data_IF_108153832128
#
_entry.id   IF_108153832128
#
_cell.length_a   1.000
_cell.length_b   1.000
_cell.length_c   1.000
_cell.angle_alpha   90.00
_cell.angle_beta   90.00
_cell.angle_gamma   90.00
#
_symmetry.space_group_name_H-M   'P 1'
#
loop_
_entity.id
_entity.type
_entity.pdbx_description
1 polymer ?
#
# COMPACT_ATOMS: atom_id res chain seq x y z
N UNK A 1 -43.72 -76.66 57.66
CA UNK A 1 -43.04 -77.33 58.80
C UNK A 1 -43.17 -76.53 59.93
N UNK A 2 -42.70 -75.36 60.39
CA UNK A 2 -43.45 -74.71 61.49
C UNK A 2 -44.50 -74.73 62.05
N UNK A 3 -45.66 -74.34 61.54
CA UNK A 3 -47.18 -73.84 61.28
C UNK A 3 -47.51 -75.72 61.72
N UNK A 4 -46.80 -76.89 61.30
CA UNK A 4 -46.73 -78.16 61.86
C UNK A 4 -46.53 -78.99 62.87
N UNK A 5 -45.22 -78.51 63.13
CA UNK A 5 -44.84 -78.33 64.02
C UNK A 5 -45.36 -77.99 65.55
N UNK A 6 -45.94 -76.38 65.57
CA UNK A 6 -46.75 -75.87 66.53
C UNK A 6 -47.82 -76.41 66.30
N UNK A 7 -48.43 -77.22 65.49
CA UNK A 7 -49.61 -77.90 66.21
C UNK A 7 -49.55 -78.87 66.97
N UNK A 8 -48.26 -79.50 66.97
CA UNK A 8 -47.54 -80.93 67.95
C UNK A 8 -47.21 -80.46 69.33
N UNK A 9 -47.13 -79.31 69.33
CA UNK A 9 -45.93 -78.97 70.86
C UNK A 9 -47.55 -78.71 71.85
N UNK A 10 -48.31 -78.64 71.43
CA UNK A 10 -49.73 -79.03 72.27
C UNK A 10 -49.79 -80.28 73.01
N UNK A 11 -48.98 -81.58 72.16
CA UNK A 11 -48.90 -82.69 72.78
C UNK A 11 -47.66 -82.92 73.31
N UNK A 12 -46.66 -82.48 72.86
CA UNK A 12 -45.31 -82.45 73.51
C UNK A 12 -44.57 -81.27 73.81
N UNK A 13 -44.04 -80.80 74.62
CA UNK A 13 -43.33 -79.86 75.20
C UNK A 13 -42.41 -79.79 75.05
N UNK A 14 -41.81 -80.96 74.93
CA UNK A 14 -39.78 -81.06 73.96
C UNK A 14 -39.74 -80.13 72.44
N UNK A 15 -40.83 -80.28 72.15
CA UNK A 15 -40.81 -79.72 70.91
C UNK A 15 -40.53 -78.21 70.48
N UNK A 16 -41.22 -77.32 71.84
CA UNK A 16 -41.06 -75.78 72.03
C UNK A 16 -39.73 -75.59 71.51
N UNK A 17 -38.37 -75.74 72.09
CA UNK A 17 -37.36 -75.39 71.56
C UNK A 17 -36.64 -75.36 70.26
N UNK A 18 -37.44 -76.31 69.57
CA UNK A 18 -37.18 -76.55 68.13
C UNK A 18 -38.17 -75.78 67.42
N UNK A 19 -39.09 -75.44 67.55
CA UNK A 19 -40.25 -74.72 66.93
C UNK A 19 -39.74 -72.88 67.01
N UNK A 20 -39.52 -72.78 68.18
CA UNK A 20 -38.44 -71.33 68.47
C UNK A 20 -37.53 -71.47 67.39
N UNK A 21 -36.41 -71.75 67.85
CA UNK A 21 -34.90 -72.18 67.03
C UNK A 21 -35.17 -72.15 65.36
N UNK A 22 -36.65 -72.32 64.73
CA UNK A 22 -36.69 -72.62 63.11
C UNK A 22 -37.67 -70.97 63.00
N UNK A 23 -38.48 -70.73 64.02
CA UNK A 23 -38.87 -69.85 63.69
C UNK A 23 -37.49 -68.32 63.94
N UNK A 24 -36.92 -68.57 64.73
CA UNK A 24 -35.89 -68.02 64.61
C UNK A 24 -34.80 -67.46 63.38
N UNK A 25 -34.82 -68.50 62.86
CA UNK A 25 -33.70 -69.34 61.60
C UNK A 25 -34.65 -68.82 60.37
N UNK A 26 -36.13 -68.80 60.54
CA UNK A 26 -37.21 -68.25 59.50
C UNK A 26 -37.00 -66.66 59.47
N UNK A 27 -37.21 -65.77 60.42
CA UNK A 27 -37.05 -64.57 60.59
C UNK A 27 -35.26 -64.41 59.86
N UNK A 28 -34.59 -65.17 60.54
CA UNK A 28 -33.35 -64.48 59.65
C UNK A 28 -33.37 -65.01 58.45
N UNK A 29 -33.68 -65.83 57.93
CA UNK A 29 -33.60 -66.04 56.65
C UNK A 29 -34.51 -65.37 55.83
N UNK A 30 -35.82 -64.49 56.46
CA UNK A 30 -36.29 -63.65 55.78
C UNK A 30 -35.79 -61.79 55.65
N UNK A 31 -34.99 -61.85 56.57
CA UNK A 31 -34.19 -60.62 56.72
C UNK A 31 -33.07 -60.52 56.12
N UNK A 32 -32.40 -61.86 55.73
CA UNK A 32 -31.06 -61.88 55.13
C UNK A 32 -31.69 -61.82 53.50
N UNK A 33 -33.34 -61.90 53.04
CA UNK A 33 -33.71 -62.46 51.80
C UNK A 33 -33.93 -60.92 51.14
N UNK A 34 -34.37 -60.05 52.17
CA UNK A 34 -34.85 -58.32 52.20
C UNK A 34 -33.66 -57.64 52.06
N UNK A 35 -32.80 -57.57 52.85
CA UNK A 35 -31.27 -57.14 52.17
C UNK A 35 -30.59 -57.07 51.05
N UNK A 36 -30.62 -58.73 50.46
CA UNK A 36 -30.60 -59.22 49.46
C UNK A 36 -31.42 -58.67 48.50
N UNK A 37 -32.65 -58.50 48.43
CA UNK A 37 -33.32 -57.41 47.61
C UNK A 37 -33.27 -55.95 47.47
N UNK A 38 -32.77 -55.81 48.83
CA UNK A 38 -32.06 -54.11 48.50
C UNK A 38 -30.96 -53.69 48.17
N UNK A 39 -30.44 -55.06 48.61
CA UNK A 39 -28.48 -54.72 47.38
C UNK A 39 -28.80 -54.79 45.76
N UNK A 40 -29.89 -55.99 45.42
CA UNK A 40 -30.14 -55.62 44.50
C UNK A 40 -30.89 -54.49 43.18
N UNK A 41 -31.77 -54.36 43.79
CA UNK A 41 -32.41 -53.28 43.69
C UNK A 41 -31.90 -51.90 43.85
N UNK A 42 -31.16 -51.63 44.84
CA UNK A 42 -29.99 -50.38 44.80
C UNK A 42 -28.61 -50.54 43.97
N UNK A 43 -28.61 -51.91 43.25
CA UNK A 43 -27.62 -51.72 42.29
C UNK A 43 -28.33 -51.10 41.03
N UNK A 44 -27.73 -49.90 40.57
CA UNK A 44 -28.45 -49.04 39.77
C UNK A 44 -27.61 -49.73 37.89
N UNK A 45 -28.16 -50.87 37.95
CA UNK A 45 -27.94 -51.54 36.46
C UNK A 45 -28.51 -50.87 35.16
N UNK A 46 -28.00 -49.76 34.71
CA UNK A 46 -28.50 -49.30 33.06
C UNK A 46 -28.10 -50.53 32.40
N UNK A 47 -28.87 -51.32 31.50
CA UNK A 47 -28.37 -52.40 31.06
C UNK A 47 -27.79 -51.74 29.62
N UNK A 48 -28.27 -50.69 29.36
CA UNK A 48 -27.58 -50.02 28.17
C UNK A 48 -26.60 -49.04 28.20
N UNK A 49 -25.86 -49.17 29.53
CA UNK A 49 -24.53 -48.16 29.82
C UNK A 49 -23.56 -48.24 29.73
N UNK A 50 -23.33 -49.67 29.55
CA UNK A 50 -22.12 -49.86 28.57
C UNK A 50 -22.09 -49.89 27.20
N UNK A 51 -23.09 -50.25 26.82
CA UNK A 51 -23.43 -50.27 25.23
C UNK A 51 -23.03 -48.66 25.03
N UNK A 52 -23.25 -47.95 25.25
CA UNK A 52 -23.32 -46.45 25.05
C UNK A 52 -22.07 -45.58 25.05
N UNK A 53 -21.30 -46.26 26.47
CA UNK A 53 -20.08 -46.14 26.48
C UNK A 53 -19.55 -47.27 25.79
N UNK A 54 -19.60 -47.92 25.27
CA UNK A 54 -18.44 -49.12 24.08
C UNK A 54 -18.76 -48.27 22.95
N UNK A 55 -19.79 -47.54 22.21
CA UNK A 55 -20.22 -46.46 20.95
C UNK A 55 -19.42 -45.03 21.37
N UNK A 56 -19.78 -44.59 21.96
CA UNK A 56 -19.15 -43.57 22.61
C UNK A 56 -17.11 -43.67 22.50
N UNK A 57 -16.52 -44.80 23.11
CA UNK A 57 -15.27 -45.00 23.26
C UNK A 57 -14.77 -45.64 21.79
N UNK A 58 -15.57 -46.52 20.72
CA UNK A 58 -15.37 -46.37 19.60
C UNK A 58 -15.13 -44.85 18.62
N UNK A 59 -16.31 -44.40 18.94
CA UNK A 59 -15.89 -42.89 18.35
C UNK A 59 -15.02 -42.10 18.47
N UNK A 60 -14.53 -41.47 19.45
CA UNK A 60 -13.70 -41.37 19.92
C UNK A 60 -11.91 -41.54 19.50
N UNK A 61 -11.86 -43.02 19.49
CA UNK A 61 -11.13 -43.28 19.28
C UNK A 61 -10.88 -43.78 17.63
N UNK A 62 -12.15 -43.56 16.72
CA UNK A 62 -12.20 -43.01 15.37
C UNK A 62 -11.58 -41.59 15.11
N UNK A 63 -11.65 -41.01 16.10
CA UNK A 63 -11.64 -39.06 16.04
C UNK A 63 -9.89 -39.53 16.25
N UNK A 64 -9.45 -40.50 17.28
CA UNK A 64 -7.79 -40.32 17.14
C UNK A 64 -7.14 -40.92 16.13
N UNK A 65 -7.54 -42.04 15.78
CA UNK A 65 -6.86 -42.13 14.15
C UNK A 65 -6.96 -41.30 13.47
N UNK A 66 -7.90 -40.71 13.12
CA UNK A 66 -8.21 -39.55 11.97
C UNK A 66 -7.07 -38.87 12.35
N UNK A 67 -7.02 -37.78 13.54
CA UNK A 67 -6.59 -36.39 13.67
C UNK A 67 -5.39 -36.60 15.19
N UNK A 68 -5.21 -37.48 15.53
CA UNK A 68 -4.00 -37.78 15.94
C UNK A 68 -4.23 -39.07 17.25
N UNK A 69 -3.05 -39.27 17.98
CA UNK A 69 -3.09 -40.03 18.92
C UNK A 69 -4.13 -40.02 20.00
N UNK A 70 -3.54 -38.58 20.43
CA UNK A 70 -4.04 -37.87 22.02
C UNK A 70 -5.12 -37.41 21.66
N UNK A 71 -6.25 -37.10 22.44
CA UNK A 71 -7.41 -36.26 22.66
C UNK A 71 -7.15 -34.87 22.30
N UNK A 72 -5.89 -34.33 23.21
CA UNK A 72 -5.54 -33.03 22.66
C UNK A 72 -5.57 -32.49 20.96
N UNK A 73 -5.11 -33.61 20.52
CA UNK A 73 -4.78 -33.42 19.45
C UNK A 73 -5.98 -33.20 18.18
N UNK A 74 -6.93 -34.25 18.62
CA UNK A 74 -8.45 -33.64 17.85
C UNK A 74 -8.64 -32.15 18.20
N UNK A 75 -8.66 -31.93 19.89
CA UNK A 75 -8.95 -30.94 20.04
C UNK A 75 -8.36 -29.68 19.07
N UNK A 76 -7.20 -29.86 19.40
CA UNK A 76 -6.60 -28.73 18.10
C UNK A 76 -6.76 -28.42 17.08
N UNK A 77 -7.23 -29.51 16.09
CA UNK A 77 -7.44 -30.04 14.97
C UNK A 77 -8.46 -29.11 14.94
N UNK A 78 -10.07 -29.56 15.61
CA UNK A 78 -10.83 -28.81 15.95
C UNK A 78 -10.91 -27.34 15.74
N UNK A 79 -10.03 -26.76 16.66
CA UNK A 79 -10.14 -25.55 17.24
C UNK A 79 -9.26 -24.48 15.79
N UNK A 80 -8.35 -25.69 15.13
CA UNK A 80 -7.41 -24.82 14.05
C UNK A 80 -8.48 -24.63 12.86
N UNK A 81 -9.14 -26.07 12.14
CA UNK A 81 -10.75 -25.80 11.53
C UNK A 81 -11.58 -24.89 11.88
N UNK A 82 -11.68 -24.69 13.23
CA UNK A 82 -12.59 -23.60 13.35
C UNK A 82 -12.53 -22.09 13.24
N UNK A 83 -10.90 -21.87 13.28
CA UNK A 83 -10.54 -20.84 13.04
C UNK A 83 -10.46 -20.38 11.67
N UNK A 84 -10.35 -21.23 10.74
CA UNK A 84 -9.80 -21.58 8.94
C UNK A 84 -11.17 -20.82 8.91
N UNK A 85 -12.61 -21.84 9.12
CA UNK A 85 -13.60 -21.39 8.65
C UNK A 85 -14.24 -19.87 8.82
N UNK A 86 -13.67 -19.38 10.33
CA UNK A 86 -13.79 -18.09 10.81
C UNK A 86 -13.49 -17.13 9.97
N UNK A 87 -12.00 -17.67 9.19
CA UNK A 87 -11.03 -16.28 9.11
C UNK A 87 -11.69 -16.55 7.29
N UNK A 88 -12.26 -17.34 6.41
CA UNK A 88 -13.02 -17.83 5.46
C UNK A 88 -14.52 -17.19 5.37
N UNK A 89 -15.11 -17.10 6.21
CA UNK A 89 -16.35 -16.20 6.42
C UNK A 89 -15.67 -14.49 6.77
N UNK A 90 -14.57 -14.35 7.25
CA UNK A 90 -14.35 -12.98 7.44
C UNK A 90 -13.33 -12.59 6.19
N UNK A 91 -12.67 -13.47 5.21
CA UNK A 91 -12.25 -12.74 4.38
C UNK A 91 -13.12 -12.25 3.00
N UNK A 92 -14.16 -12.50 2.55
CA UNK A 92 -15.31 -12.29 2.05
C UNK A 92 -15.66 -11.03 2.69
N UNK A 93 -16.46 -10.70 3.80
CA UNK A 93 -16.21 -9.12 4.28
C UNK A 93 -15.18 -8.01 4.29
N UNK A 94 -13.99 -8.49 4.57
CA UNK A 94 -12.78 -8.02 3.68
C UNK A 94 -12.54 -7.46 2.85
N UNK A 95 -12.79 -8.28 1.59
CA UNK A 95 -12.58 -7.99 0.10
C UNK A 95 -13.76 -7.47 0.15
N UNK A 96 -15.17 -7.25 0.18
CA UNK A 96 -16.52 -6.50 0.08
C UNK A 96 -16.08 -5.30 0.55
N UNK A 97 -15.66 -4.99 2.18
CA UNK A 97 -14.92 -3.73 2.68
C UNK A 97 -13.88 -3.34 2.00
N UNK A 98 -12.51 -3.99 1.45
CA UNK A 98 -11.53 -3.44 0.25
C UNK A 98 -12.12 -3.18 -0.65
N UNK A 99 -13.06 -3.49 -1.87
CA UNK A 99 -13.63 -3.02 -2.99
C UNK A 99 -14.26 -2.35 -2.80
N UNK A 100 -15.11 -1.94 -2.12
CA UNK A 100 -15.56 -0.58 -1.85
C UNK A 100 -14.74 0.47 -0.66
N UNK A 101 -13.53 0.52 -0.59
CA UNK A 101 -12.45 1.25 -0.28
C UNK A 101 -12.05 1.56 -1.63
N UNK A 102 -11.66 0.85 -2.22
CA UNK A 102 -10.88 1.12 -3.74
C UNK A 102 -12.28 2.01 -4.36
N UNK A 103 -13.08 1.44 -5.00
CA UNK A 103 -14.02 1.95 -5.51
C UNK A 103 -14.25 3.42 -5.61
N UNK A 104 -14.40 3.98 -4.09
CA UNK A 104 -14.50 5.09 -3.44
C UNK A 104 -13.32 5.89 -3.96
N UNK A 105 -12.00 5.00 -3.98
CA UNK A 105 -10.77 6.13 -4.08
C UNK A 105 -10.39 6.17 -5.96
N UNK A 106 -10.72 5.18 -6.12
CA UNK A 106 -11.20 5.25 -7.85
C UNK A 106 -11.45 6.36 -8.42
N UNK A 107 -13.19 7.02 -7.69
CA UNK A 107 -13.98 7.96 -7.50
C UNK A 107 -13.20 9.35 -7.53
N UNK A 108 -12.71 9.21 -6.80
CA UNK A 108 -12.15 10.66 -5.96
C UNK A 108 -10.56 10.91 -7.11
N UNK A 109 -9.83 9.71 -7.04
CA UNK A 109 -8.55 9.92 -7.98
C UNK A 109 -9.33 10.26 -9.83
N UNK A 110 -10.33 9.98 -10.24
CA UNK A 110 -10.78 10.75 -11.74
C UNK A 110 -11.51 12.08 -11.24
N UNK A 111 -11.81 11.92 -10.08
CA UNK A 111 -12.70 13.93 -9.91
C UNK A 111 -11.46 14.77 -9.62
N UNK A 112 -10.49 14.49 -9.13
CA UNK A 112 -9.11 15.31 -9.08
C UNK A 112 -8.06 15.24 -10.32
N UNK A 113 -7.98 14.18 -10.82
CA UNK A 113 -7.70 13.50 -12.16
C UNK A 113 -7.92 15.02 -13.02
N UNK A 114 -9.44 15.08 -13.24
CA UNK A 114 -9.95 16.24 -14.05
C UNK A 114 -10.13 17.18 -13.83
N UNK A 115 -9.98 17.30 -12.37
CA UNK A 115 -9.97 18.87 -12.37
C UNK A 115 -8.55 19.57 -12.51
N UNK A 116 -7.55 18.65 -12.44
CA UNK A 116 -6.06 19.04 -12.86
C UNK A 116 -6.07 19.26 -14.07
N UNK A 117 -6.76 17.98 -14.84
CA UNK A 117 -6.54 18.48 -16.27
C UNK A 117 -7.28 19.56 -16.76
N UNK A 118 -8.44 19.99 -16.55
CA UNK A 118 -9.12 20.87 -16.34
C UNK A 118 -8.21 22.30 -16.84
N UNK A 119 -7.75 22.71 -15.53
CA UNK A 119 -6.84 23.84 -14.81
C UNK A 119 -5.54 23.50 -15.71
N UNK A 120 -5.11 22.81 -16.22
CA UNK A 120 -4.13 22.43 -17.32
C UNK A 120 -4.28 23.05 -18.46
N UNK A 121 -5.55 22.64 -18.62
CA UNK A 121 -5.97 23.22 -20.51
C UNK A 121 -6.83 24.55 -20.48
N UNK A 122 -6.95 25.34 -18.91
CA UNK A 122 -6.81 26.59 -19.02
C UNK A 122 -5.88 27.24 -18.75
N UNK A 123 -4.57 26.96 -17.94
CA UNK A 123 -3.36 27.62 -18.19
C UNK A 123 -2.59 27.72 -19.43
N UNK A 124 -2.85 26.69 -20.39
CA UNK A 124 -1.75 26.26 -21.15
C UNK A 124 -1.80 27.45 -22.09
N UNK A 125 -3.08 27.56 -23.04
CA UNK A 125 -3.12 28.75 -23.69
C UNK A 125 -2.66 30.42 -22.64
N UNK A 126 -2.66 30.79 -22.28
CA UNK A 126 -2.40 31.81 -20.99
C UNK A 126 -1.04 31.77 -21.22
N UNK A 127 -0.22 30.60 -20.23
CA UNK A 127 1.23 30.94 -20.40
C UNK A 127 2.36 30.81 -21.36
N UNK A 128 1.56 29.91 -22.56
CA UNK A 128 1.82 29.92 -24.18
C UNK A 128 1.81 31.40 -24.91
N UNK A 129 1.05 32.18 -24.84
CA UNK A 129 0.99 33.67 -24.83
C UNK A 129 1.51 34.77 -24.33
N UNK A 130 2.08 34.30 -22.69
CA UNK A 130 2.81 35.00 -22.35
C UNK A 130 3.74 35.00 -22.77
N UNK A 131 3.98 33.79 -22.91
CA UNK A 131 5.87 33.00 -23.08
C UNK A 131 6.41 33.55 -24.84
N UNK A 132 4.98 33.53 -25.52
CA UNK A 132 5.29 34.20 -26.94
C UNK A 132 5.72 35.81 -27.00
N UNK A 133 4.97 36.18 -25.97
CA UNK A 133 5.27 38.14 -25.81
C UNK A 133 6.56 38.39 -25.32
N UNK A 134 7.52 37.36 -24.50
CA UNK A 134 8.48 37.65 -24.19
C UNK A 134 9.71 36.97 -25.23
N UNK A 135 9.36 35.93 -25.47
CA UNK A 135 9.92 35.56 -26.98
C UNK A 135 10.19 36.93 -27.90
N UNK A 136 8.88 38.05 -28.36
CA UNK A 136 8.55 39.07 -29.05
C UNK A 136 9.78 39.97 -29.07
N UNK A 137 9.58 40.15 -27.44
CA UNK A 137 10.72 41.03 -26.61
C UNK A 137 12.55 40.38 -27.33
N UNK A 138 12.15 39.40 -27.34
CA UNK A 138 13.54 38.58 -27.09
C UNK A 138 14.03 38.94 -29.20
N UNK A 139 13.27 39.43 -29.45
CA UNK A 139 13.64 39.75 -31.35
C UNK A 139 13.29 38.02 -31.47
N UNK A 140 12.95 36.97 -31.34
CA UNK A 140 11.95 36.00 -31.73
C UNK A 140 10.72 35.89 -32.82
N UNK A 141 10.53 36.84 -33.63
CA UNK A 141 9.67 37.33 -34.20
C UNK A 141 9.35 36.42 -35.11
N UNK A 142 7.91 35.38 -35.20
CA UNK A 142 7.87 34.90 -35.83
C UNK A 142 7.14 33.15 -35.26
N UNK A 143 8.40 33.06 -34.15
CA UNK A 143 8.73 31.83 -33.53
C UNK A 143 7.54 32.07 -32.57
N UNK A 144 7.21 30.50 -32.07
CA UNK A 144 5.93 30.33 -31.36
C UNK A 144 5.77 28.93 -30.36
N UNK A 145 5.57 29.15 -28.89
CA UNK A 145 5.62 28.33 -28.20
C UNK A 145 4.13 27.88 -27.86
N UNK A 146 3.77 26.56 -28.02
CA UNK A 146 2.67 25.94 -27.95
C UNK A 146 2.75 25.04 -26.76
N UNK A 147 1.65 25.24 -25.70
CA UNK A 147 1.89 23.94 -24.98
C UNK A 147 0.55 23.48 -25.42
N UNK A 148 1.01 21.86 -25.62
CA UNK A 148 0.38 20.62 -25.63
C UNK A 148 -0.20 19.85 -24.87
N UNK A 149 -1.53 19.45 -24.43
CA UNK A 149 -2.21 19.18 -23.15
C UNK A 149 -3.25 17.83 -23.88
N UNK A 150 -2.39 16.94 -23.66
CA UNK A 150 -3.05 14.84 -24.16
C UNK A 150 -3.21 14.52 -23.34
N UNK A 151 -4.50 14.10 -23.34
CA UNK A 151 -4.72 12.86 -21.90
C UNK A 151 -4.08 11.75 -22.19
N UNK A 152 -4.03 11.15 -21.28
CA UNK A 152 -3.16 9.74 -21.15
C UNK A 152 -4.01 8.56 -20.87
N UNK A 153 -4.04 7.46 -21.55
CA UNK A 153 -4.88 6.37 -20.83
C UNK A 153 -4.85 6.09 -19.35
N UNK A 154 -6.02 5.61 -18.71
CA UNK A 154 -5.87 4.78 -17.48
C UNK A 154 -4.71 4.65 -16.95
N UNK A 155 -4.11 3.83 -17.45
CA UNK A 155 -2.92 2.71 -17.20
C UNK A 155 -1.61 3.89 -16.98
N UNK A 156 -1.38 4.73 -17.65
CA UNK A 156 -0.75 5.46 -18.17
C UNK A 156 -0.58 6.83 -17.01
N UNK A 157 -1.60 6.83 -16.54
CA UNK A 157 -1.87 8.00 -15.25
C UNK A 157 -0.41 7.75 -13.94
N UNK A 158 -0.66 8.34 -13.79
CA UNK A 158 0.99 9.10 -12.76
C UNK A 158 0.94 10.22 -11.33
N UNK A 159 1.70 10.41 -10.86
CA UNK A 159 1.61 11.63 -10.04
C UNK A 159 1.51 12.76 -10.36
N UNK A 160 2.35 12.40 -11.66
CA UNK A 160 2.20 14.17 -12.48
C UNK A 160 0.59 14.38 -13.55
N UNK A 161 -0.32 13.40 -12.65
CA UNK A 161 -1.74 13.86 -13.41
C UNK A 161 -2.22 12.67 -14.68
N UNK A 162 -3.53 12.91 -15.15
CA UNK A 162 -4.05 12.10 -16.28
C UNK A 162 -3.29 12.73 -17.63
N UNK A 163 -3.01 13.80 -17.80
CA UNK A 163 -2.53 14.41 -19.33
C UNK A 163 -0.92 14.38 -18.97
N UNK A 164 -0.19 14.51 -20.60
CA UNK A 164 0.43 14.95 -20.78
C UNK A 164 1.08 15.77 -21.39
N UNK A 165 2.12 16.51 -20.58
CA UNK A 165 2.03 18.25 -21.57
C UNK A 165 3.38 18.33 -21.88
N UNK A 166 3.28 18.59 -23.22
CA UNK A 166 4.39 18.67 -24.28
C UNK A 166 4.10 20.87 -23.99
N UNK A 167 6.09 21.16 -24.78
CA UNK A 167 6.20 22.00 -25.16
C UNK A 167 6.50 22.06 -26.59
N UNK A 168 5.80 22.52 -27.80
CA UNK A 168 5.76 22.67 -28.68
C UNK A 168 6.53 24.10 -29.41
N UNK A 169 7.59 24.04 -30.43
CA UNK A 169 8.13 25.06 -30.69
C UNK A 169 8.26 25.07 -31.96
N UNK A 170 7.67 26.19 -32.92
CA UNK A 170 7.38 26.62 -33.95
C UNK A 170 8.07 27.80 -34.24
N UNK A 171 9.25 27.43 -35.32
CA UNK A 171 10.60 28.25 -35.75
C UNK A 171 9.55 29.72 -36.65
N UNK A 172 8.87 29.71 -37.30
CA UNK A 172 8.23 30.80 -37.86
C UNK A 172 6.64 30.76 -38.64
N UNK A 173 6.36 31.22 -39.01
CA UNK A 173 4.88 31.35 -39.62
C UNK A 173 4.98 30.12 -40.74
N UNK A 174 4.06 29.17 -40.63
CA UNK A 174 3.87 28.08 -41.92
C UNK A 174 4.70 27.05 -41.31
N UNK A 175 5.75 26.74 -40.51
CA UNK A 175 6.67 26.12 -40.30
C UNK A 175 5.91 24.89 -39.45
N UNK A 176 6.21 23.59 -39.10
CA UNK A 176 5.79 22.71 -38.72
C UNK A 176 6.27 22.64 -37.49
N UNK A 177 5.04 22.76 -35.66
CA UNK A 177 5.85 22.49 -34.51
C UNK A 177 6.71 21.27 -34.19
N UNK A 178 7.64 21.59 -33.51
CA UNK A 178 8.39 20.00 -33.28
C UNK A 178 8.45 20.19 -31.90
N UNK A 179 8.37 19.34 -30.81
CA UNK A 179 8.92 19.49 -29.86
C UNK A 179 9.48 19.81 -29.15
N UNK A 180 10.17 21.20 -28.59
CA UNK A 180 10.97 22.18 -27.84
C UNK A 180 12.72 21.34 -27.38
N UNK A 181 12.50 20.20 -26.64
CA UNK A 181 13.14 19.00 -26.50
C UNK A 181 14.20 18.50 -27.50
N UNK A 182 13.71 18.52 -29.05
CA UNK A 182 14.34 17.95 -30.30
C UNK A 182 14.40 19.40 -31.19
N UNK A 183 15.08 20.41 -30.57
CA UNK A 183 15.39 21.41 -31.60
C UNK A 183 17.10 21.64 -31.84
N UNK A 184 17.51 21.10 -32.33
CA UNK A 184 19.08 21.86 -32.48
C UNK A 184 20.01 22.94 -32.04
N UNK A 185 18.74 24.11 -32.21
CA UNK A 185 19.78 25.47 -31.79
C UNK A 185 19.78 25.57 -30.30
N UNK A 186 20.84 25.21 -29.79
CA UNK A 186 21.10 25.91 -28.47
C UNK A 186 20.65 27.25 -27.80
N UNK A 187 20.76 28.27 -28.49
CA UNK A 187 20.52 29.37 -28.47
C UNK A 187 18.88 29.66 -28.43
N UNK A 188 18.57 29.35 -29.16
CA UNK A 188 16.87 29.10 -29.50
C UNK A 188 16.52 28.43 -27.96
N UNK A 189 16.93 27.75 -27.77
CA UNK A 189 16.02 26.54 -26.90
C UNK A 189 16.73 27.96 -25.34
N UNK A 190 17.76 27.73 -25.30
CA UNK A 190 18.25 28.74 -24.25
C UNK A 190 17.23 30.16 -24.05
N UNK A 191 16.90 30.98 -25.06
CA UNK A 191 16.10 32.13 -25.35
C UNK A 191 14.40 31.92 -25.04
N UNK A 192 14.07 30.30 -25.57
CA UNK A 192 12.79 30.29 -24.94
C UNK A 192 12.70 29.69 -23.74
N UNK A 193 13.70 29.29 -22.70
CA UNK A 193 13.84 28.93 -21.61
C UNK A 193 13.52 30.04 -21.00
N UNK A 194 14.39 30.95 -21.18
CA UNK A 194 14.25 32.71 -20.43
C UNK A 194 12.91 33.44 -20.61
N UNK A 195 12.93 33.22 -21.78
CA UNK A 195 11.22 33.79 -21.69
C UNK A 195 10.14 33.32 -20.77
N UNK A 196 10.15 31.70 -20.67
CA UNK A 196 9.28 30.80 -19.57
C UNK A 196 9.75 31.10 -18.33
N UNK A 197 11.37 31.48 -18.03
CA UNK A 197 11.25 31.56 -16.61
C UNK A 197 10.97 33.60 -15.92
N UNK A 198 10.79 34.26 -17.10
CA UNK A 198 10.07 35.40 -17.17
C UNK A 198 8.84 35.56 -16.92
N UNK A 199 8.59 34.59 -17.16
CA UNK A 199 6.67 34.46 -17.26
C UNK A 199 6.45 33.70 -16.23
N UNK A 200 7.06 33.07 -15.46
CA UNK A 200 7.43 32.15 -14.16
C UNK A 200 7.42 33.24 -13.33
N UNK A 201 8.51 33.86 -13.31
CA UNK A 201 9.11 34.57 -11.98
C UNK A 201 8.70 34.33 -10.87
N UNK A 202 8.01 34.98 -9.67
CA UNK A 202 8.38 34.60 -8.18
C UNK A 202 7.66 32.44 -8.10
N UNK A 203 6.55 32.43 -9.29
CA UNK A 203 6.42 30.91 -9.17
C UNK A 203 7.57 30.15 -9.32
N UNK A 204 8.55 30.36 -9.61
CA UNK A 204 9.55 29.30 -10.17
C UNK A 204 10.45 29.14 -8.81
N UNK A 205 10.04 28.08 -8.02
CA UNK A 205 10.84 28.04 -6.56
C UNK A 205 12.83 27.70 -6.84
N UNK A 206 12.63 28.25 -7.85
CA UNK A 206 14.66 28.08 -8.03
C UNK A 206 15.16 29.32 -7.94
N UNK A 207 16.33 29.54 -6.55
CA UNK A 207 16.41 31.02 -6.11
C UNK A 207 17.60 31.26 -7.36
N UNK A 208 18.53 30.64 -8.23
CA UNK A 208 19.86 30.62 -8.79
C UNK A 208 19.33 29.99 -9.83
N UNK A 209 19.37 30.96 -10.97
CA UNK A 209 19.11 30.04 -12.41
C UNK A 209 20.92 30.99 -13.33
N UNK A 210 21.20 29.73 -14.32
CA UNK A 210 22.27 29.72 -15.12
C UNK A 210 21.75 29.99 -16.90
N UNK A 211 22.17 30.64 -16.70
CA UNK A 211 22.07 30.56 -18.70
C UNK A 211 23.78 30.37 -19.16
N UNK A 212 23.71 29.68 -20.36
CA UNK A 212 24.31 29.61 -21.11
C UNK A 212 24.45 29.16 -22.62
N UNK A 213 25.03 29.89 -23.59
CA UNK A 213 24.38 30.41 -24.70
C UNK A 213 23.48 30.98 -25.18
N UNK A 214 23.13 31.54 -24.16
CA UNK A 214 22.13 32.52 -24.05
C UNK A 214 21.77 33.21 -25.43
N UNK A 215 23.20 33.76 -25.80
CA UNK A 215 23.57 35.10 -26.58
C UNK A 215 24.44 34.13 -27.84
N UNK A 216 24.20 33.21 -27.97
CA UNK A 216 24.81 32.05 -29.49
C UNK A 216 23.57 32.81 -30.58
N UNK A 217 24.18 33.39 -31.36
CA UNK A 217 24.34 33.68 -32.78
C UNK A 217 23.24 34.86 -32.59
N UNK A 218 23.74 36.16 -31.94
CA UNK A 218 22.50 37.26 -31.59
C UNK A 218 23.71 38.19 -31.40
N UNK A 219 23.25 39.32 -32.04
CA UNK A 219 24.02 40.97 -32.12
C UNK A 219 23.10 41.91 -32.01
N UNK A 220 23.92 43.25 -32.00
CA UNK A 220 23.12 44.69 -32.06
C UNK A 220 21.62 44.96 -31.16
N UNK A 221 20.72 44.77 -31.56
CA UNK A 221 19.28 44.96 -30.95
C UNK A 221 18.89 44.08 -30.04
N UNK A 222 19.29 42.93 -30.53
CA UNK A 222 18.77 41.54 -29.84
C UNK A 222 19.66 41.38 -28.47
N UNK A 223 20.95 41.51 -28.48
CA UNK A 223 22.07 41.85 -27.24
C UNK A 223 21.19 42.35 -26.26
N UNK A 224 21.16 43.79 -26.52
CA UNK A 224 20.71 44.76 -25.80
C UNK A 224 18.93 44.33 -25.48
N UNK A 225 18.00 43.87 -26.05
CA UNK A 225 16.80 43.12 -26.30
C UNK A 225 17.34 42.06 -24.69
N UNK A 226 18.03 40.60 -25.09
CA UNK A 226 17.72 40.17 -24.35
C UNK A 226 18.99 40.48 -22.78
N UNK A 227 19.93 41.55 -22.60
CA UNK A 227 20.25 42.14 -21.86
C UNK A 227 19.07 42.78 -21.05
N UNK A 228 18.06 43.32 -21.40
CA UNK A 228 17.49 44.18 -20.73
C UNK A 228 16.30 42.69 -19.84
N UNK A 229 16.15 42.03 -20.62
CA UNK A 229 15.00 40.87 -20.12
C UNK A 229 15.92 40.24 -19.13
N UNK A 230 17.10 39.66 -19.37
CA UNK A 230 17.87 39.28 -17.74
C UNK A 230 18.14 40.07 -16.85
N UNK A 231 18.01 41.32 -16.64
CA UNK A 231 18.12 42.00 -15.88
C UNK A 231 16.88 42.08 -14.86
N UNK A 232 15.36 42.11 -16.03
CA UNK A 232 14.55 42.34 -15.38
C UNK A 232 14.31 41.11 -14.52
N UNK A 233 14.72 39.64 -14.85
CA UNK A 233 14.68 38.44 -14.70
C UNK A 233 15.52 38.66 -12.99
N UNK A 234 16.52 39.38 -13.34
CA UNK A 234 17.70 39.55 -11.94
C UNK A 234 17.40 40.26 -10.72
N UNK A 235 16.39 41.02 -10.84
CA UNK A 235 15.49 41.72 -9.78
C UNK A 235 14.56 40.67 -8.88
N UNK A 236 14.18 39.37 -9.01
CA UNK A 236 13.80 38.15 -8.03
C UNK A 236 14.55 36.97 -8.08
N UNK A 237 15.50 36.95 -8.99
CA UNK A 237 16.41 35.76 -8.98
C UNK A 237 17.91 35.97 -9.01
N UNK A 238 18.70 35.17 -8.35
CA UNK A 238 20.46 35.27 -8.67
C UNK A 238 20.46 34.63 -10.32
N UNK A 239 20.80 35.56 -11.19
CA UNK A 239 21.28 35.34 -12.65
C UNK A 239 22.77 35.09 -12.74
N UNK A 240 23.01 33.96 -13.25
CA UNK A 240 24.26 33.63 -13.93
C UNK A 240 24.44 33.37 -15.32
N UNK A 241 24.81 34.47 -16.30
CA UNK A 241 25.17 34.55 -17.30
C UNK A 241 26.58 34.15 -17.89
N UNK A 242 26.65 33.09 -19.02
CA UNK A 242 27.67 33.04 -19.69
C UNK A 242 27.54 33.60 -21.02
N UNK A 243 28.41 34.08 -20.90
CA UNK A 243 28.54 35.66 -22.02
C UNK A 243 29.49 36.14 -23.28
N UNK A 244 29.91 36.30 -24.17
CA UNK A 244 30.83 37.28 -24.92
C UNK A 244 30.42 38.63 -25.36
N UNK A 245 29.22 38.83 -25.30
CA UNK A 245 28.70 39.85 -25.47
C UNK A 245 28.75 41.14 -24.43
N UNK A 246 29.66 41.94 -25.06
CA UNK A 246 29.87 43.40 -24.08
C UNK A 246 28.16 43.76 -23.46
N UNK A 247 27.46 43.82 -24.33
CA UNK A 247 25.67 44.46 -24.35
C UNK A 247 24.69 43.82 -23.14
N UNK A 248 25.63 42.59 -23.19
CA UNK A 248 24.66 41.57 -21.99
C UNK A 248 25.85 41.67 -20.35
N UNK A 249 26.76 41.65 -20.80
CA UNK A 249 27.94 42.19 -19.62
C UNK A 249 27.68 43.07 -18.77
N UNK A 250 27.86 44.55 -19.44
CA UNK A 250 27.46 45.78 -19.50
C UNK A 250 26.43 45.79 -17.83
N UNK A 251 25.33 44.83 -18.06
CA UNK A 251 24.19 44.88 -17.58
C UNK A 251 24.44 44.13 -15.76
N UNK A 252 25.60 43.44 -15.96
CA UNK A 252 25.98 42.53 -14.73
C UNK A 252 26.61 43.11 -13.15
N UNK A 253 26.12 42.61 -12.00
CA UNK A 253 26.39 43.83 -11.01
C UNK A 253 27.81 43.19 -10.95
N UNK A 254 28.49 42.03 -11.18
CA UNK A 254 29.48 40.94 -11.07
C UNK A 254 30.20 40.48 -12.23
N UNK A 255 31.28 40.38 -12.59
CA UNK A 255 31.99 39.80 -13.48
C UNK A 255 33.09 39.06 -12.90
N UNK A 256 32.88 37.92 -13.91
CA UNK A 256 34.05 37.05 -13.75
C UNK A 256 34.85 36.29 -15.42
N UNK A 257 35.83 36.97 -14.95
CA UNK A 257 36.96 36.30 -16.30
C UNK A 257 37.27 35.24 -16.85
N UNK A 258 36.97 34.09 -17.35
CA UNK A 258 37.47 32.51 -17.67
C UNK A 258 38.80 33.08 -18.29
N UNK A 259 40.27 32.82 -17.75
CA UNK A 259 41.11 32.62 -18.74
C UNK A 259 41.61 31.15 -18.76
N UNK A 260 42.07 30.28 -20.24
CA UNK A 260 42.72 29.27 -20.27
C UNK A 260 44.11 30.11 -20.18
N UNK A 261 45.07 29.61 -19.31
CA UNK A 261 46.18 29.70 -19.01
C UNK A 261 46.58 27.85 -19.86
N UNK A 262 47.53 27.90 -20.81
CA UNK A 262 48.24 26.76 -21.24
C UNK A 262 49.17 26.38 -20.55
N UNK A 263 48.46 24.64 -19.72
CA UNK A 263 49.28 24.44 -18.63
C UNK A 263 50.61 24.06 -19.07
N UNK A 264 51.64 24.61 -18.51
CA UNK A 264 53.05 24.08 -18.59
C UNK A 264 52.79 22.48 -18.35
N UNK A 265 52.99 21.67 -19.25
CA UNK A 265 53.07 20.31 -18.77
C UNK A 265 53.85 19.49 -17.43
N UNK A 266 53.42 18.90 -16.55
CA UNK A 266 53.33 18.64 -15.79
C UNK A 266 55.21 18.14 -15.42
N UNK A 267 55.93 19.03 -14.62
CA UNK A 267 57.56 18.56 -14.79
C UNK A 267 57.65 17.41 -14.34
N UNK A 268 57.91 16.32 -15.53
CA UNK A 268 58.85 15.19 -15.10
C UNK A 268 59.35 15.47 -13.90
N UNK A 269 59.37 15.80 -12.73
CA UNK A 269 60.88 15.89 -11.50
C UNK A 269 61.59 14.47 -11.73
N UNK A 270 62.61 14.62 -11.75
CA UNK A 270 63.80 13.83 -11.06
C UNK A 270 63.60 12.87 -10.01
N UNK A 271 63.38 12.35 -10.12
CA UNK A 271 64.02 11.42 -9.02
C UNK A 271 64.60 9.81 -9.41
N UNK A 272 65.77 10.47 -10.03
CA UNK A 272 67.00 9.71 -9.80
C UNK A 272 68.28 10.19 -8.85
N UNK A 273 68.03 9.84 -7.70
CA UNK A 273 69.30 9.00 -6.62
C UNK A 273 68.71 9.08 -5.82
N UNK A 274 69.05 7.82 -5.12
CA UNK A 274 69.27 7.71 -3.30
C UNK A 274 68.58 6.33 -2.87
#
# INVERSE_FOLDING_TARGET
AIASLESLTAADAALDPLVSSLTDASYILEDASRDLREYRDGIDHDPHALERLQERASALQGLMRAFGPRMQDVIEHRDAAAKLIESVDDSSRVIAKAETAHDAAEAKLIEAAKAFDDARKAAAPKFGNQVNAQMARLEMGGAELIVQVEPLERAQWTRAGASKVEFMYRAGAGMTPRPLARIASGGEVSRVMLACKVVLGEADARDTLVFDEVDAGVGGSVAVALAAVLADLAKTHQVIVVTHLAQVAVRGERHFMVKKTAGAAPNESEDANG
#
